data_IF_728516732188
#
_entry.id   IF_728516732188
#
_cell.length_a   1.000
_cell.length_b   1.000
_cell.length_c   1.000
_cell.angle_alpha   90.00
_cell.angle_beta   90.00
_cell.angle_gamma   90.00
#
_symmetry.space_group_name_H-M   'P 1'
#
loop_
_entity.id
_entity.type
_entity.pdbx_description
1 polymer ?
#
# COMPACT_ATOMS: atom_id res chain seq x y z
N UNK A 1 -7.39 13.37 2.96
CA UNK A 1 -8.22 13.90 4.18
C UNK A 1 -7.54 12.90 5.28
N UNK A 2 -8.27 13.80 6.84
CA UNK A 2 -7.65 13.66 8.12
C UNK A 2 -6.07 14.45 8.71
N UNK A 3 -6.91 15.30 9.77
CA UNK A 3 -5.60 15.45 10.79
C UNK A 3 -5.06 14.32 11.64
N UNK A 4 -4.19 14.26 11.69
CA UNK A 4 -3.69 12.77 12.44
C UNK A 4 -3.48 12.64 13.67
N UNK A 5 -4.56 12.47 14.98
CA UNK A 5 -4.32 12.11 16.24
C UNK A 5 -3.57 10.92 16.42
N UNK A 6 -2.34 10.93 17.45
CA UNK A 6 -1.57 10.18 17.66
C UNK A 6 -2.41 9.21 18.64
N UNK A 7 -2.28 7.45 18.61
CA UNK A 7 -2.13 6.86 19.69
C UNK A 7 -1.13 6.31 20.06
N UNK A 8 -0.99 6.96 21.74
CA UNK A 8 0.36 6.27 22.64
C UNK A 8 0.89 4.70 22.82
N UNK A 9 1.39 4.14 22.36
CA UNK A 9 1.97 3.09 23.09
C UNK A 9 3.66 3.05 22.89
N UNK A 10 3.76 3.81 24.09
CA UNK A 10 4.73 4.12 24.51
C UNK A 10 5.50 5.42 23.99
N UNK A 11 6.87 5.35 23.91
CA UNK A 11 7.75 6.70 23.32
C UNK A 11 7.63 6.48 21.70
N UNK A 12 6.89 5.80 21.22
CA UNK A 12 7.31 5.55 19.81
C UNK A 12 5.67 5.88 19.08
N UNK A 13 5.52 7.34 18.29
CA UNK A 13 4.25 7.27 17.79
C UNK A 13 4.30 6.50 16.34
N UNK A 14 3.19 5.43 16.12
CA UNK A 14 3.59 4.70 15.00
C UNK A 14 2.31 5.60 13.90
N UNK A 15 2.70 6.50 12.72
CA UNK A 15 1.43 6.96 12.08
C UNK A 15 0.54 6.13 11.78
N UNK A 16 -0.82 6.28 12.58
CA UNK A 16 -1.99 5.56 12.01
C UNK A 16 -1.89 4.96 10.59
N UNK A 17 -1.85 3.48 10.14
CA UNK A 17 -2.30 3.07 9.45
C UNK A 17 -3.29 3.90 8.30
N UNK A 18 -2.95 4.57 6.95
CA UNK A 18 -3.57 5.08 6.19
C UNK A 18 -5.04 4.38 5.87
N UNK A 19 -6.42 5.53 6.14
CA UNK A 19 -7.75 4.59 5.21
C UNK A 19 -7.46 3.65 4.37
N UNK A 20 -8.49 2.68 4.46
CA UNK A 20 -8.26 1.64 3.39
C UNK A 20 -6.71 0.58 3.09
N UNK A 21 -6.19 0.68 4.41
CA UNK A 21 -4.98 -0.70 4.41
C UNK A 21 -3.86 -0.19 3.54
N UNK A 22 -3.16 0.69 3.94
CA UNK A 22 -2.40 0.98 4.03
C UNK A 22 -1.54 1.03 5.28
N UNK A 23 -0.45 0.59 5.31
CA UNK A 23 0.86 0.45 6.14
C UNK A 23 1.33 1.76 6.74
N UNK A 24 1.49 1.98 8.37
CA UNK A 24 1.74 2.74 8.95
C UNK A 24 3.22 3.06 8.73
N UNK A 25 3.60 4.63 8.85
CA UNK A 25 5.34 4.84 8.98
C UNK A 25 5.58 4.32 10.43
N UNK A 26 6.75 4.61 10.40
CA UNK A 26 7.62 4.63 11.62
C UNK A 26 8.17 5.72 12.13
N UNK A 27 7.72 6.82 13.07
CA UNK A 27 8.38 8.45 13.37
C UNK A 27 9.20 7.73 14.95
N UNK A 28 10.23 8.12 14.72
CA UNK A 28 11.08 8.63 15.94
C UNK A 28 10.96 9.72 16.51
N UNK A 29 10.40 9.73 17.61
CA UNK A 29 10.13 11.15 18.43
C UNK A 29 11.73 11.48 19.74
N UNK A 30 12.51 10.47 19.48
CA UNK A 30 13.47 10.45 20.72
C UNK A 30 14.37 11.36 20.56
N UNK A 31 14.64 11.78 19.58
CA UNK A 31 15.51 13.29 19.75
C UNK A 31 14.92 14.55 18.86
N UNK A 32 15.52 15.67 19.73
CA UNK A 32 14.66 17.19 19.54
C UNK A 32 14.09 17.84 18.67
N UNK A 33 13.36 18.42 18.53
CA UNK A 33 12.95 19.80 17.80
C UNK A 33 12.93 19.64 16.14
N UNK A 34 14.32 18.89 15.19
CA UNK A 34 14.46 18.68 14.07
C UNK A 34 13.64 17.60 13.96
N UNK A 35 12.74 17.77 12.65
CA UNK A 35 12.35 16.69 12.06
C UNK A 35 13.04 15.29 11.52
N UNK A 36 12.74 14.36 12.82
CA UNK A 36 13.17 12.96 13.21
C UNK A 36 12.96 12.44 11.80
N UNK A 37 14.11 11.11 11.79
CA UNK A 37 14.07 10.06 10.82
C UNK A 37 12.88 9.32 10.90
N UNK A 38 11.89 9.67 9.68
CA UNK A 38 10.60 8.92 9.67
C UNK A 38 10.49 7.98 8.73
N UNK A 39 9.85 7.15 8.61
CA UNK A 39 9.31 6.26 7.81
C UNK A 39 7.96 7.07 7.34
N UNK A 40 7.95 6.94 6.24
CA UNK A 40 6.28 7.07 5.34
C UNK A 40 4.82 6.36 5.75
N UNK A 41 3.95 6.79 6.12
CA UNK A 41 2.76 5.57 6.04
C UNK A 41 2.65 5.18 4.34
N UNK A 42 2.12 4.01 4.00
CA UNK A 42 1.92 3.57 2.45
C UNK A 42 0.54 4.34 2.41
N UNK A 43 -0.07 3.96 1.58
CA UNK A 43 -0.78 4.43 0.72
C UNK A 43 -2.00 3.49 0.82
N UNK A 44 -3.49 3.45 1.30
CA UNK A 44 -4.38 2.82 0.95
C UNK A 44 -5.24 2.25 -0.61
N UNK A 45 -5.47 1.76 -0.47
CA UNK A 45 -6.65 0.64 -1.84
C UNK A 45 -7.59 1.70 -2.57
N UNK A 46 -8.06 1.88 -2.90
CA UNK A 46 -9.44 2.01 -3.93
C UNK A 46 -10.50 0.75 -4.62
N UNK A 47 -11.59 0.74 -3.92
CA UNK A 47 -12.39 -0.54 -4.12
C UNK A 47 -13.33 -0.52 -4.11
N UNK A 48 -14.23 -1.33 -5.32
CA UNK A 48 -15.30 -1.63 -5.01
C UNK A 48 -15.91 -2.93 -4.24
N UNK A 49 -16.71 -2.64 -3.22
CA UNK A 49 -17.08 -3.38 -2.36
C UNK A 49 -18.79 -4.16 -2.57
N UNK A 50 -19.21 -5.36 -2.72
CA UNK A 50 -20.68 -5.92 -2.48
C UNK A 50 -21.16 -5.80 -1.52
N UNK A 51 -19.93 -6.10 -0.24
CA UNK A 51 -20.84 -6.03 1.24
C UNK A 51 -19.95 -4.88 1.91
N UNK A 52 -21.11 -3.60 2.77
CA UNK A 52 -20.77 -2.54 3.36
C UNK A 52 -20.09 -2.80 4.82
N UNK A 53 -19.11 -2.65 5.53
CA UNK A 53 -18.60 -2.56 6.53
C UNK A 53 -17.35 -1.58 6.94
N UNK A 54 -17.04 -1.67 7.78
CA UNK A 54 -15.65 -0.86 8.37
C UNK A 54 -14.59 -0.94 7.18
N UNK A 55 -13.48 -0.45 6.66
CA UNK A 55 -12.41 -0.63 5.63
C UNK A 55 -12.05 -1.87 6.50
N UNK A 56 -11.73 -2.11 7.26
CA UNK A 56 -10.61 -3.54 7.63
C UNK A 56 -11.50 -4.68 8.26
N UNK A 57 -13.07 -4.60 8.09
CA UNK A 57 -13.80 -6.10 8.36
C UNK A 57 -13.58 -6.99 7.34
N UNK A 58 -13.36 -8.19 7.67
CA UNK A 58 -12.67 -9.34 7.01
C UNK A 58 -13.66 -9.60 5.91
N UNK A 59 -15.03 -9.52 6.52
CA UNK A 59 -16.36 -10.11 5.89
C UNK A 59 -16.11 -8.58 4.17
N UNK A 60 -16.37 -7.24 4.78
CA UNK A 60 -16.37 -6.05 3.86
C UNK A 60 -15.45 -6.44 2.49
N UNK A 61 -13.96 -6.40 3.55
CA UNK A 61 -12.74 -6.66 2.78
C UNK A 61 -12.51 -7.97 1.51
N UNK A 62 -13.42 -8.72 2.03
CA UNK A 62 -13.64 -10.24 1.01
C UNK A 62 -14.49 -10.15 0.18
N UNK A 63 -15.76 -9.25 0.21
CA UNK A 63 -16.32 -8.68 -0.59
C UNK A 63 -15.90 -7.94 -2.37
N UNK A 64 -14.72 -7.56 -1.94
CA UNK A 64 -14.01 -6.59 -2.86
C UNK A 64 -13.77 -7.18 -4.65
N UNK A 65 -14.55 -6.72 -5.21
CA UNK A 65 -14.51 -7.18 -6.61
C UNK A 65 -13.81 -6.12 -7.68
N UNK A 66 -13.08 -4.89 -7.35
CA UNK A 66 -12.08 -4.28 -7.82
C UNK A 66 -11.44 -3.44 -7.07
N UNK A 67 -10.19 -3.66 -7.31
CA UNK A 67 -9.18 -2.67 -5.99
C UNK A 67 -7.56 -2.52 -6.89
N UNK A 68 -7.76 -1.01 -6.60
CA UNK A 68 -6.39 -0.42 -7.23
C UNK A 68 -5.46 -0.35 -6.10
N UNK A 69 -4.48 -0.72 -6.38
CA UNK A 69 -3.30 -0.91 -5.36
C UNK A 69 -2.68 0.57 -4.68
N UNK A 70 -2.67 0.49 -3.57
CA UNK A 70 -1.65 2.09 -2.90
C UNK A 70 0.08 1.45 -2.96
N UNK A 71 0.48 2.89 -3.27
CA UNK A 71 1.67 2.60 -2.96
C UNK A 71 2.06 2.47 -1.64
N UNK A 72 3.59 1.76 -1.54
CA UNK A 72 4.58 2.24 0.08
C UNK A 72 4.59 3.49 0.43
N UNK A 73 5.27 3.61 1.41
CA UNK A 73 6.01 5.05 1.60
C UNK A 73 6.68 5.11 2.09
N UNK A 74 8.20 6.09 1.63
CA UNK A 74 9.44 6.40 1.49
C UNK A 74 9.65 6.33 2.81
N UNK A 75 10.59 5.35 3.05
CA UNK A 75 11.80 5.34 4.34
C UNK A 75 12.94 6.49 4.48
N UNK A 76 12.89 6.92 5.44
CA UNK A 76 14.23 7.35 6.14
C UNK A 76 15.50 6.35 7.01
N UNK A 77 16.26 6.70 6.23
CA UNK A 77 17.73 5.88 6.97
C UNK A 77 19.29 6.50 6.66
N UNK A 78 19.93 6.97 7.57
CA UNK A 78 21.52 7.52 7.40
C UNK A 78 22.34 6.58 7.68
N UNK A 79 23.46 6.39 7.47
CA UNK A 79 24.19 5.90 8.27
C UNK A 79 25.70 6.70 8.40
N UNK A 80 25.79 7.48 9.79
CA UNK A 80 26.95 8.57 10.24
C UNK A 80 26.32 9.87 10.04
N UNK A 81 27.01 10.92 9.59
CA UNK A 81 26.24 12.50 9.82
C UNK A 81 25.68 13.17 8.39
N UNK A 82 25.04 11.81 7.86
CA UNK A 82 24.42 12.06 6.67
C UNK A 82 22.31 11.24 6.39
N UNK A 83 21.80 12.19 7.61
CA UNK A 83 20.54 11.48 7.71
C UNK A 83 20.38 12.39 6.29
N UNK A 84 19.23 11.62 5.77
CA UNK A 84 18.88 12.13 4.63
C UNK A 84 17.57 10.91 4.03
N UNK A 85 16.38 11.70 3.41
CA UNK A 85 15.24 10.87 2.75
C UNK A 85 15.39 10.21 1.82
N UNK A 86 15.11 9.14 1.85
CA UNK A 86 15.19 7.85 0.49
C UNK A 86 14.19 8.75 -0.93
N UNK A 87 15.27 9.34 -1.21
CA UNK A 87 14.86 10.17 -2.72
C UNK A 87 13.87 9.39 -3.66
N UNK A 88 13.92 8.21 -3.94
CA UNK A 88 13.47 7.59 -4.73
C UNK A 88 11.58 7.12 -4.59
N UNK A 89 11.59 7.69 -2.83
CA UNK A 89 10.06 7.14 -2.26
C UNK A 89 9.66 5.53 -2.03
N UNK A 90 8.64 5.42 -1.69
CA UNK A 90 8.03 4.14 -1.75
C UNK A 90 7.84 3.46 -3.12
N UNK A 91 7.27 1.94 -3.14
CA UNK A 91 7.20 1.36 -4.07
C UNK A 91 5.69 1.52 -4.66
N UNK A 92 5.42 1.51 -6.06
CA UNK A 92 4.19 1.94 -6.58
C UNK A 92 3.13 0.66 -6.36
N UNK A 93 2.05 1.26 -6.13
CA UNK A 93 0.52 -0.02 -6.21
C UNK A 93 1.28 -0.89 -7.87
N UNK A 94 0.30 -2.02 -8.19
CA UNK A 94 0.69 -2.67 -9.27
C UNK A 94 -0.46 -3.48 -9.82
N UNK A 95 -0.10 -4.38 -10.96
CA UNK A 95 -1.44 -5.06 -11.61
C UNK A 95 -1.37 -6.40 -10.41
N UNK A 96 -0.87 -7.23 -11.22
CA UNK A 96 -0.81 -8.63 -10.44
C UNK A 96 -0.16 -8.81 -9.56
N UNK A 97 1.04 -7.90 -9.17
CA UNK A 97 1.90 -7.99 -8.18
C UNK A 97 1.98 -6.38 -7.88
N UNK A 98 2.31 -5.51 -6.89
CA UNK A 98 2.48 -4.46 -6.69
C UNK A 98 4.24 -4.38 -6.99
N UNK A 99 5.11 -2.96 -6.68
CA UNK A 99 6.08 -2.85 -7.20
C UNK A 99 7.06 -2.12 -6.03
N UNK A 100 8.24 -2.88 -6.18
CA UNK A 100 9.37 -2.46 -4.74
C UNK A 100 9.62 -1.16 -4.75
N UNK A 101 10.24 -0.57 -3.88
CA UNK A 101 10.46 0.54 -3.89
C UNK A 101 11.94 1.18 -4.85
N UNK A 102 11.64 2.19 -5.62
CA UNK A 102 13.11 2.34 -6.88
C UNK A 102 14.30 2.16 -6.70
N UNK A 103 14.90 1.53 -7.21
CA UNK A 103 16.16 0.66 -6.54
C UNK A 103 16.53 0.40 -5.16
N UNK A 104 15.48 -0.36 -4.45
CA UNK A 104 15.54 -0.91 -3.38
C UNK A 104 16.26 -2.71 -4.33
N UNK A 105 17.46 -2.83 -3.47
CA UNK A 105 18.43 -4.60 -3.97
C UNK A 105 17.33 -5.69 -3.00
N UNK A 106 16.13 -5.22 -2.56
CA UNK A 106 15.05 -6.36 -2.12
C UNK A 106 14.17 -5.58 -1.48
N UNK A 107 12.61 -5.99 -1.91
CA UNK A 107 11.45 -5.65 -1.38
C UNK A 107 10.43 -6.79 -1.76
N UNK A 108 9.13 -6.84 -1.42
CA UNK A 108 8.41 -8.16 -1.04
C UNK A 108 6.87 -7.35 -1.12
N UNK A 109 6.51 -6.85 -2.72
CA UNK A 109 5.74 -6.53 -2.85
C UNK A 109 4.11 -7.11 -2.63
N UNK A 110 2.98 -6.52 -2.44
CA UNK A 110 1.90 -7.57 -2.83
C UNK A 110 1.37 -8.40 -3.84
N UNK A 111 0.87 -9.80 -3.74
CA UNK A 111 0.85 -10.26 -4.76
C UNK A 111 -0.77 -10.76 -5.07
N UNK A 112 -1.33 -11.65 -5.58
CA UNK A 112 -1.97 -12.79 -5.94
C UNK A 112 -2.51 -13.45 -4.65
N UNK A 113 -1.60 -13.58 -3.67
CA UNK A 113 -1.91 -14.18 -3.16
C UNK A 113 -0.61 -14.17 -1.32
N UNK A 114 -0.17 -13.15 -1.43
CA UNK A 114 1.23 -13.17 -0.39
C UNK A 114 1.55 -11.19 -0.57
N UNK A 115 1.87 -10.97 0.58
CA UNK A 115 2.48 -9.93 0.85
C UNK A 115 2.10 -9.49 2.73
N UNK A 116 2.20 -8.66 2.81
CA UNK A 116 2.10 -8.36 4.27
C UNK A 116 0.83 -9.08 4.96
N UNK A 117 -0.75 -8.62 4.29
CA UNK A 117 -2.12 -9.25 4.63
C UNK A 117 -2.92 -9.34 3.30
N UNK A 118 -3.90 -9.57 3.01
CA UNK A 118 -4.78 -9.70 2.89
C UNK A 118 -5.67 -8.56 2.93
N UNK A 119 -5.39 -7.50 1.88
CA UNK A 119 -5.90 -5.42 2.01
C UNK A 119 -5.43 -4.99 2.73
N UNK A 120 -3.83 -5.37 3.87
CA UNK A 120 -3.47 -4.66 4.58
C UNK A 120 -2.03 -4.71 4.36
N UNK A 121 -1.27 -3.33 4.43
CA UNK A 121 0.25 -3.48 4.16
C UNK A 121 0.69 -3.27 5.14
N UNK A 122 2.06 -3.49 5.02
CA UNK A 122 2.86 -3.68 6.48
C UNK A 122 2.78 -2.05 7.36
N UNK A 123 3.27 -2.67 8.40
CA UNK A 123 3.57 -1.05 9.40
C UNK A 123 4.81 -0.86 9.30
N UNK A 124 5.44 0.03 9.07
CA UNK A 124 6.83 0.12 9.17
C UNK A 124 7.22 0.11 10.86
N UNK A 125 8.52 -0.64 10.89
CA UNK A 125 9.22 -0.76 12.35
C UNK A 125 10.30 0.42 12.56
N UNK A 126 10.91 0.57 13.99
CA UNK A 126 12.11 0.78 14.29
C UNK A 126 12.91 -0.04 14.96
N UNK A 127 14.55 0.64 14.44
CA UNK A 127 15.39 0.69 15.09
C UNK A 127 15.43 0.37 16.56
N UNK A 128 16.33 -0.47 17.75
CA UNK A 128 16.49 -0.26 18.81
C UNK A 128 18.27 -0.04 18.89
N UNK A 129 18.69 0.94 18.75
CA UNK A 129 19.88 0.91 19.20
C UNK A 129 20.64 1.95 18.01
N UNK A 130 21.20 3.21 18.92
CA UNK A 130 22.12 4.37 18.48
C UNK A 130 21.59 4.92 17.13
N UNK A 131 21.29 4.53 15.94
CA UNK A 131 20.97 4.76 14.65
C UNK A 131 19.32 5.20 14.52
N UNK A 132 18.97 5.99 14.88
CA UNK A 132 16.81 6.54 14.71
C UNK A 132 16.26 5.98 13.40
N UNK A 133 16.09 5.32 12.89
CA UNK A 133 15.66 4.89 11.73
C UNK A 133 14.27 4.48 11.46
N UNK A 134 13.08 5.00 11.01
CA UNK A 134 12.13 4.39 10.61
C UNK A 134 12.07 4.29 8.56
N UNK A 135 11.40 2.75 8.79
CA UNK A 135 10.69 2.48 7.31
C UNK A 135 9.82 3.05 6.99
N UNK A 136 9.31 2.79 6.16
CA UNK A 136 7.96 3.19 5.41
C UNK A 136 7.21 2.06 5.49
N UNK A 137 5.84 2.08 5.86
CA UNK A 137 4.90 1.39 5.28
C UNK A 137 4.54 0.78 3.93
N UNK A 138 4.33 -0.56 4.03
CA UNK A 138 3.58 -0.94 2.61
C UNK A 138 2.36 -0.15 1.87
N UNK A 139 1.97 -0.57 1.22
CA UNK A 139 0.25 -0.13 0.12
C UNK A 139 -0.56 -1.08 0.25
N UNK A 140 -1.78 -0.77 0.71
CA UNK A 140 -3.20 -1.34 0.89
C UNK A 140 -3.04 -2.28 -0.60
N UNK A 141 -3.92 -3.06 -0.69
CA UNK A 141 -4.24 -3.93 -2.19
C UNK A 141 -5.07 -5.07 -1.99
N UNK A 142 -5.55 -5.37 -3.38
CA UNK A 142 -5.77 -7.14 -3.19
C UNK A 142 -5.43 -7.62 -1.73
N UNK A 143 -3.80 -7.93 -1.75
CA UNK A 143 -2.61 -8.12 -0.85
C UNK A 143 -2.14 -6.97 -0.92
N UNK A 144 -1.46 -6.32 0.54
CA UNK A 144 -0.78 -5.17 0.56
C UNK A 144 0.87 -5.62 0.71
N UNK A 145 1.31 -4.37 -0.01
CA UNK A 145 3.14 -4.72 0.10
C UNK A 145 3.62 -4.89 1.87
N UNK A 146 4.38 -5.42 2.00
CA UNK A 146 5.69 -5.46 2.76
C UNK A 146 6.08 -3.83 2.91
N UNK A 147 6.55 -3.71 4.28
CA UNK A 147 7.06 -2.24 4.84
C UNK A 147 8.38 -2.35 4.61
N UNK A 148 9.47 -1.36 4.72
CA UNK A 148 10.74 -1.56 4.77
C UNK A 148 11.57 -2.51 5.03
N UNK A 149 12.39 -3.11 4.44
CA UNK A 149 12.98 -4.65 4.83
C UNK A 149 14.07 -4.11 5.77
N UNK A 150 14.76 -2.56 5.77
CA UNK A 150 15.80 -2.57 6.49
C UNK A 150 16.15 -1.12 6.89
N UNK A 151 16.80 -0.95 7.94
CA UNK A 151 17.21 0.52 8.43
C UNK A 151 18.08 1.21 7.33
N UNK A 152 18.80 0.69 6.16
CA UNK A 152 19.53 1.11 5.24
C UNK A 152 19.23 1.41 4.25
N UNK A 153 19.42 2.35 3.35
CA UNK A 153 19.31 2.60 1.96
C UNK A 153 19.95 1.44 1.00
N UNK A 154 19.20 1.10 0.10
CA UNK A 154 17.80 1.61 -0.37
C UNK A 154 16.56 0.89 0.04
N UNK A 155 16.93 0.19 1.20
CA UNK A 155 15.85 -1.06 1.38
C UNK A 155 14.68 -0.19 2.51
N UNK A 156 14.78 0.75 3.18
CA UNK A 156 14.19 1.38 4.10
C UNK A 156 12.54 1.99 3.56
N UNK A 157 12.71 1.47 2.34
CA UNK A 157 11.33 2.08 1.86
C UNK A 157 10.14 0.94 1.96
N UNK A 158 8.76 1.10 1.96
CA UNK A 158 7.61 0.48 1.55
C UNK A 158 7.47 -0.42 0.56
N UNK A 159 6.85 -1.22 0.38
CA UNK A 159 6.47 -1.85 -1.27
C UNK A 159 4.92 -1.80 -1.68
N UNK A 160 4.41 -1.36 -2.86
CA UNK A 160 2.78 -1.62 -3.21
C UNK A 160 2.20 -2.67 -3.27
N UNK A 161 0.91 -2.71 -3.31
CA UNK A 161 0.22 -3.61 -3.00
C UNK A 161 -0.21 -4.26 -4.62
N UNK A 162 -1.01 -5.32 -4.40
CA UNK A 162 -1.47 -5.95 -5.57
C UNK A 162 -3.12 -5.09 -6.12
N UNK A 163 -3.07 -4.69 -7.50
CA UNK A 163 -4.61 -5.02 -7.52
C UNK A 163 -5.28 -6.56 -8.17
N UNK A 164 -6.59 -6.16 -8.28
CA UNK A 164 -7.09 -7.10 -7.92
C UNK A 164 -8.74 -6.66 -9.14
N UNK A 165 -9.04 -7.02 -10.56
CA UNK A 165 -10.45 -6.94 -10.77
C UNK A 165 -11.19 -8.81 -10.99
N UNK A 166 -12.49 -8.75 -10.38
CA UNK A 166 -12.85 -9.85 -11.17
C UNK A 166 -13.05 -10.04 -12.28
N UNK A 167 -12.63 -11.54 -12.57
CA UNK A 167 -12.91 -11.68 -14.46
C UNK A 167 -11.76 -11.18 -15.10
N UNK A 168 -10.18 -10.50 -14.44
CA UNK A 168 -9.39 -10.34 -15.48
C UNK A 168 -8.14 -11.49 -14.74
N UNK A 169 -7.78 -11.35 -16.54
CA UNK A 169 -7.14 -12.93 -16.76
C UNK A 169 -5.36 -12.73 -15.70
N UNK A 170 -5.12 -13.80 -14.44
CA UNK A 170 -4.42 -13.81 -14.25
C UNK A 170 -4.68 -13.16 -12.37
N UNK A 171 -5.48 -13.00 -12.25
CA UNK A 171 -6.02 -12.63 -11.37
C UNK A 171 -6.45 -13.95 -10.11
N UNK A 172 -6.78 -13.61 -8.84
CA UNK A 172 -6.49 -15.17 -8.00
C UNK A 172 -7.58 -14.78 -6.80
N UNK A 173 -8.74 -14.60 -7.33
CA UNK A 173 -10.27 -14.69 -6.31
C UNK A 173 -10.10 -15.64 -5.27
N UNK A 174 -10.20 -15.31 -4.13
CA UNK A 174 -10.90 -15.89 -2.96
C UNK A 174 -12.13 -16.27 -3.40
N UNK A 175 -12.65 -17.33 -2.28
CA UNK A 175 -14.13 -18.17 -1.90
C UNK A 175 -14.64 -17.20 -0.64
N UNK A 176 -16.18 -17.66 -0.53
CA UNK A 176 -16.47 -16.63 0.74
C UNK A 176 -15.51 -17.14 2.17
N UNK A 177 -14.85 -18.29 2.06
CA UNK A 177 -13.91 -18.70 3.22
C UNK A 177 -12.94 -18.09 3.29
N UNK A 178 -12.45 -17.36 2.35
CA UNK A 178 -11.38 -16.57 2.27
C UNK A 178 -9.87 -17.33 1.74
N UNK A 179 -10.35 -18.86 1.15
CA UNK A 179 -9.28 -19.75 0.49
C UNK A 179 -9.19 -19.01 -1.18
N UNK A 180 -7.92 -19.06 -1.45
CA UNK A 180 -7.68 -18.77 -3.12
C UNK A 180 -8.09 -20.00 -3.45
N UNK A 181 -8.64 -19.83 -5.21
CA UNK A 181 -9.39 -20.74 -5.73
C UNK A 181 -8.54 -20.67 -7.33
N UNK A 182 -7.50 -20.35 -7.44
CA UNK A 182 -6.71 -20.33 -8.43
C UNK A 182 -7.35 -19.90 -9.73
N UNK A 183 -8.56 -18.78 -9.73
CA UNK A 183 -9.26 -18.37 -10.70
C UNK A 183 -10.05 -17.03 -10.72
N UNK A 184 -9.73 -16.21 -12.05
CA UNK A 184 -9.96 -14.96 -11.40
C UNK A 184 -11.48 -14.44 -11.27
N UNK A 185 -12.32 -15.24 -11.05
CA UNK A 185 -13.83 -14.87 -10.63
C UNK A 185 -14.03 -14.77 -9.32
N UNK A 186 -14.55 -13.51 -9.01
CA UNK A 186 -15.26 -13.57 -7.06
C UNK A 186 -16.50 -14.76 -6.98
N UNK A 187 -15.93 -14.85 -5.67
CA UNK A 187 -17.34 -16.03 -5.08
C UNK A 187 -18.90 -15.25 -5.30
N UNK A 188 -18.83 -13.96 -5.57
CA UNK A 188 -20.36 -13.43 -5.99
C UNK A 188 -20.67 -13.83 -7.10
N UNK A 189 -20.30 -14.05 -8.38
CA UNK A 189 -20.44 -14.30 -9.60
C UNK A 189 -20.30 -12.82 -10.15
N UNK A 190 -20.08 -11.83 -9.74
CA UNK A 190 -19.64 -10.62 -10.46
C UNK A 190 -18.57 -10.62 -11.01
N UNK A 191 -18.46 -10.80 -12.28
CA UNK A 191 -17.20 -10.81 -13.03
C UNK A 191 -17.32 -9.33 -14.07
N UNK A 192 -16.16 -8.82 -14.47
CA UNK A 192 -16.07 -7.61 -15.72
C UNK A 192 -15.06 -8.51 -16.80
N UNK A 193 -15.68 -7.66 -17.80
CA UNK A 193 -15.38 -8.34 -19.35
C UNK A 193 -14.39 -7.05 -19.94
N UNK A 194 -13.27 -7.30 -20.48
CA UNK A 194 -12.83 -6.12 -21.27
C UNK A 194 -11.90 -4.87 -19.93
N UNK A 195 -11.08 -5.70 -19.41
CA UNK A 195 -10.99 -5.13 -17.98
C UNK A 195 -9.15 -4.97 -18.61
N UNK A 196 -8.43 -3.78 -17.94
CA UNK A 196 -7.87 -3.07 -18.09
C UNK A 196 -6.29 -3.19 -16.52
N UNK A 197 -5.51 -3.80 -16.08
CA UNK A 197 -5.16 -2.81 -15.01
C UNK A 197 -3.58 -1.94 -15.50
N UNK A 198 -3.58 -1.03 -14.99
CA UNK A 198 -2.19 -0.21 -15.49
C UNK A 198 -1.35 -0.09 -13.79
N UNK A 199 -0.38 -0.72 -13.93
CA UNK A 199 0.64 0.34 -12.91
C UNK A 199 0.44 1.06 -12.56
N UNK A 200 0.81 2.02 -11.19
CA UNK A 200 1.14 2.63 -10.53
C UNK A 200 2.37 3.83 -10.98
N UNK A 201 3.75 2.89 -11.33
CA UNK A 201 4.39 3.46 -12.28
C UNK A 201 4.28 3.67 -13.74
N UNK A 202 3.04 3.07 -14.19
CA UNK A 202 2.79 3.61 -15.70
C UNK A 202 2.16 4.94 -15.79
N UNK A 203 2.19 5.68 -17.10
CA UNK A 203 1.22 6.14 -17.49
C UNK A 203 -0.14 5.80 -17.87
N UNK A 204 -1.33 6.31 -16.74
CA UNK A 204 -2.77 6.33 -16.11
C UNK A 204 -3.19 7.20 -16.54
N UNK A 205 -5.22 7.05 -17.20
CA UNK A 205 -5.93 8.17 -17.45
C UNK A 205 -5.80 8.75 -16.29
N UNK A 206 -5.87 10.61 -15.73
CA UNK A 206 -6.55 11.30 -15.08
C UNK A 206 -7.70 11.31 -14.95
N UNK A 207 -8.41 10.97 -13.91
CA UNK A 207 -9.49 11.71 -13.60
C UNK A 207 -10.42 12.74 -14.09
N UNK A 208 -9.15 13.92 -13.33
CA UNK A 208 -9.25 14.94 -13.77
C UNK A 208 -9.29 15.32 -15.46
N UNK A 209 -9.06 14.67 -16.32
CA UNK A 209 -8.49 14.89 -17.63
C UNK A 209 -7.07 14.48 -18.09
N UNK A 210 -6.82 14.44 -19.32
CA UNK A 210 -5.29 13.93 -19.48
C UNK A 210 -4.97 12.42 -18.88
N UNK A 211 -3.41 12.49 -18.90
CA UNK A 211 -2.73 11.28 -18.37
C UNK A 211 -1.95 11.87 -16.81
N UNK A 212 -1.36 10.87 -16.49
CA UNK A 212 -0.79 10.78 -15.14
C UNK A 212 -0.16 9.66 -14.81
N UNK A 213 1.53 9.68 -14.19
CA UNK A 213 1.97 8.61 -13.72
C UNK A 213 1.54 8.52 -12.18
N UNK A 214 0.83 7.60 -12.04
CA UNK A 214 0.12 7.15 -10.73
C UNK A 214 -0.93 8.48 -9.88
N UNK A 215 -0.94 8.06 -8.72
CA UNK A 215 -2.06 9.21 -8.53
C UNK A 215 -1.47 9.71 -6.92
N UNK A 216 -1.05 10.75 -6.58
CA UNK A 216 -1.33 11.46 -5.55
C UNK A 216 -2.33 12.61 -4.93
N UNK A 217 -2.30 11.86 -3.97
CA UNK A 217 -3.30 12.45 -2.93
C UNK A 217 -4.19 11.08 -2.76
N UNK A 218 -5.60 11.68 -2.64
CA UNK A 218 -6.88 10.68 -2.14
C UNK A 218 -6.95 9.62 -3.63
N UNK A 219 -7.03 8.21 -3.21
CA UNK A 219 -7.40 7.52 -4.09
C UNK A 219 -9.09 7.75 -4.92
N UNK A 220 -9.42 7.50 -6.27
CA UNK A 220 -10.45 7.89 -7.11
C UNK A 220 -11.03 6.76 -7.31
N UNK A 221 -12.34 6.41 -7.75
CA UNK A 221 -13.35 5.76 -8.35
C UNK A 221 -14.09 6.71 -9.47
N UNK A 222 -14.56 5.96 -10.69
CA UNK A 222 -15.51 6.71 -11.34
C UNK A 222 -16.21 5.93 -12.04
N UNK A 223 -17.22 5.89 -11.43
CA UNK A 223 -19.01 4.73 -12.44
C UNK A 223 -19.35 6.03 -13.27
N UNK A 224 -18.97 5.81 -15.40
CA UNK A 224 -19.71 6.43 -16.00
C UNK A 224 -20.63 5.71 -16.67
N UNK A 225 -21.88 6.05 -17.26
CA UNK A 225 -22.64 5.44 -17.97
C UNK A 225 -23.04 5.39 -18.92
N UNK A 226 -22.34 4.67 -20.26
CA UNK A 226 -22.23 4.95 -21.08
C UNK A 226 -23.41 4.72 -22.46
N UNK A 227 -24.23 5.81 -23.33
CA UNK A 227 -25.33 5.43 -23.62
C UNK A 227 -25.08 3.78 -24.46
#
# INVERSE_FOLDING_TARGET
GGNFTSSNIGNATIYGSTFNGGGAGALDISESSDIGEHGFPGGGATDVRIASGMWNNTSSLRSRIMVAAGGGGGGWSGNGSGDQYYAGGGGSGGTLSGIGAPTATTSTPGTQTNGSAFGIGGNGIFGSGGNNNGTGGGGGGYYGGEKGLSFRKPNSSGSGGSSFISGHAGCNAINASGAHTGQPNHYSGYVFTNTQMIAGNELMPNPMGGVQTGHLGNGFARITYLP
#
